data_IF_800358103374
#
_entry.id   IF_800358103374
#
_cell.length_a   1.000
_cell.length_b   1.000
_cell.length_c   1.000
_cell.angle_alpha   90.00
_cell.angle_beta   90.00
_cell.angle_gamma   90.00
#
_symmetry.space_group_name_H-M   'P 1'
#
loop_
_entity.id
_entity.type
_entity.pdbx_description
1 polymer ?
#
# COMPACT_ATOMS: atom_id res chain seq x y z
N UNK A 1 -20.37 4.89 9.43
CA UNK A 1 -19.12 4.56 8.58
C UNK A 1 -18.11 5.95 8.88
N UNK A 2 -16.84 4.97 8.95
CA UNK A 2 -15.72 5.61 9.54
C UNK A 2 -15.01 6.22 7.94
N UNK A 3 -13.48 6.11 8.52
CA UNK A 3 -12.75 6.66 7.00
C UNK A 3 -12.51 5.54 6.25
N UNK A 4 -12.12 4.72 7.04
CA UNK A 4 -11.60 3.32 6.35
C UNK A 4 -12.43 2.42 5.45
N UNK A 5 -13.82 2.48 6.25
CA UNK A 5 -14.93 1.96 5.61
C UNK A 5 -15.42 2.67 4.24
N UNK A 6 -15.40 3.98 3.99
CA UNK A 6 -15.56 5.06 3.19
C UNK A 6 -14.47 5.05 2.28
N UNK A 7 -13.15 4.22 2.10
CA UNK A 7 -12.50 4.26 1.15
C UNK A 7 -12.57 2.98 0.58
N UNK A 8 -12.96 1.67 1.49
CA UNK A 8 -12.86 0.35 0.90
C UNK A 8 -14.46 0.80 -0.02
N UNK A 9 -15.52 1.02 0.38
CA UNK A 9 -16.73 1.60 -0.13
C UNK A 9 -16.81 1.90 -1.30
N UNK A 10 -15.78 3.46 -1.30
CA UNK A 10 -15.57 4.17 -2.44
C UNK A 10 -14.63 3.07 -3.88
N UNK A 11 -13.78 2.42 -3.51
CA UNK A 11 -12.95 1.83 -4.15
C UNK A 11 -13.61 0.54 -4.54
N UNK A 12 -14.32 -0.06 -3.45
CA UNK A 12 -15.19 -1.34 -4.25
C UNK A 12 -16.17 -0.86 -5.29
N UNK A 13 -16.95 0.08 -4.93
CA UNK A 13 -18.12 0.76 -6.09
C UNK A 13 -17.37 0.66 -7.27
N UNK A 14 -15.78 1.63 -7.52
CA UNK A 14 -15.18 1.97 -8.80
C UNK A 14 -15.07 1.01 -9.42
N UNK A 15 -14.59 -0.14 -8.61
CA UNK A 15 -14.41 -1.65 -9.28
C UNK A 15 -15.56 -2.36 -9.53
N UNK A 16 -16.45 -2.42 -8.95
CA UNK A 16 -17.81 -2.96 -9.75
C UNK A 16 -18.27 -2.00 -10.64
N UNK A 17 -18.59 -0.89 -10.46
CA UNK A 17 -19.41 -0.17 -11.50
C UNK A 17 -18.69 0.66 -12.85
N UNK A 18 -17.30 0.96 -12.18
CA UNK A 18 -16.39 1.67 -13.14
C UNK A 18 -15.67 0.45 -14.29
N UNK A 19 -15.24 -0.25 -13.18
CA UNK A 19 -14.28 -1.61 -14.07
C UNK A 19 -14.90 -2.74 -14.53
N UNK A 20 -16.29 -2.94 -13.96
CA UNK A 20 -17.04 -4.09 -14.12
C UNK A 20 -16.43 -5.53 -13.41
N UNK A 21 -15.90 -5.29 -12.45
CA UNK A 21 -15.55 -6.42 -11.88
C UNK A 21 -16.94 -7.41 -11.19
N UNK A 22 -16.96 -8.59 -11.09
CA UNK A 22 -18.02 -9.37 -10.52
C UNK A 22 -17.20 -9.84 -9.38
N UNK A 23 -17.40 -9.66 -8.05
CA UNK A 23 -16.45 -10.28 -6.96
C UNK A 23 -16.98 -11.69 -6.56
N UNK A 24 -18.48 -11.44 -6.60
CA UNK A 24 -18.97 -12.90 -5.68
C UNK A 24 -19.51 -13.58 -6.85
N UNK A 25 -18.63 -13.58 -8.47
CA UNK A 25 -18.85 -14.95 -9.36
C UNK A 25 -17.38 -15.00 -9.41
N UNK A 26 -16.63 -15.02 -9.03
CA UNK A 26 -14.76 -15.16 -9.86
C UNK A 26 -14.38 -16.32 -8.96
N UNK A 27 -14.15 -17.17 -9.62
CA UNK A 27 -13.22 -18.23 -9.63
C UNK A 27 -11.90 -18.43 -8.83
N UNK A 28 -11.45 -19.03 -8.23
CA UNK A 28 -10.33 -19.07 -7.08
C UNK A 28 -9.26 -19.04 -8.10
N UNK A 29 -8.94 -19.04 -9.18
CA UNK A 29 -8.21 -18.83 -10.45
C UNK A 29 -8.33 -17.44 -10.38
N UNK A 30 -9.48 -16.42 -11.25
CA UNK A 30 -9.80 -15.30 -11.42
C UNK A 30 -9.36 -14.48 -10.39
N UNK A 31 -9.67 -14.81 -8.95
CA UNK A 31 -9.64 -14.06 -7.48
C UNK A 31 -8.11 -13.95 -7.38
N UNK A 32 -7.25 -14.84 -7.66
CA UNK A 32 -6.06 -15.17 -7.50
C UNK A 32 -5.10 -13.88 -8.58
N UNK A 33 -5.53 -14.10 -9.43
CA UNK A 33 -5.20 -13.40 -11.01
C UNK A 33 -5.39 -12.01 -10.65
N UNK A 34 -6.45 -11.60 -10.02
CA UNK A 34 -7.17 -10.10 -9.53
C UNK A 34 -5.64 -9.52 -8.51
N UNK A 35 -5.62 -10.96 -8.01
CA UNK A 35 -4.67 -10.04 -6.69
C UNK A 35 -3.38 -9.87 -7.10
N UNK A 36 -2.91 -10.63 -8.09
CA UNK A 36 -1.84 -10.80 -8.42
C UNK A 36 -1.47 -8.76 -9.54
N UNK A 37 -2.58 -9.11 -10.30
CA UNK A 37 -2.58 -7.75 -11.15
C UNK A 37 -2.50 -6.45 -10.11
N UNK A 38 -3.32 -6.62 -9.06
CA UNK A 38 -3.25 -5.01 -8.49
C UNK A 38 -1.96 -5.16 -7.23
N UNK A 39 -1.62 -5.95 -6.90
CA UNK A 39 -0.52 -5.85 -5.93
C UNK A 39 0.72 -4.99 -7.17
N UNK A 40 0.99 -6.02 -7.94
CA UNK A 40 1.83 -5.62 -9.00
C UNK A 40 1.50 -3.52 -9.22
N UNK A 41 0.59 -3.57 -9.87
CA UNK A 41 0.13 -2.28 -9.65
C UNK A 41 0.49 -1.16 -9.01
N UNK A 42 0.17 -1.66 -7.33
CA UNK A 42 0.26 -1.03 -6.35
C UNK A 42 2.71 -0.69 -6.27
N UNK A 43 2.66 -1.80 -6.60
CA UNK A 43 4.26 -2.06 -6.08
C UNK A 43 5.00 -1.15 -7.21
N UNK A 44 4.13 -0.92 -8.20
CA UNK A 44 4.70 0.27 -9.34
C UNK A 44 4.42 1.70 -9.22
N UNK A 45 3.15 1.66 -8.88
CA UNK A 45 2.92 3.07 -8.14
C UNK A 45 3.51 3.48 -6.91
N UNK A 46 3.89 2.59 -6.19
CA UNK A 46 4.70 2.71 -4.82
C UNK A 46 6.43 3.33 -5.46
N UNK A 47 6.74 2.47 -6.51
CA UNK A 47 7.92 2.71 -6.86
C UNK A 47 8.13 4.41 -7.73
N UNK A 48 6.85 4.31 -8.42
CA UNK A 48 6.96 5.61 -9.18
C UNK A 48 7.10 6.89 -8.03
N UNK A 49 6.14 6.83 -6.96
CA UNK A 49 6.18 7.91 -5.89
C UNK A 49 7.44 8.11 -5.32
N UNK A 50 8.48 6.81 -5.31
CA UNK A 50 9.45 7.05 -4.62
C UNK A 50 10.74 7.67 -5.95
N UNK A 51 10.59 7.34 -7.06
CA UNK A 51 10.90 8.07 -8.15
C UNK A 51 11.22 10.04 -8.17
N UNK A 52 10.34 10.43 -7.53
CA UNK A 52 9.44 11.68 -7.38
C UNK A 52 10.70 11.98 -6.47
N UNK A 53 11.07 10.92 -5.26
CA UNK A 53 12.15 12.09 -4.30
C UNK A 53 13.28 12.17 -4.45
N UNK A 54 13.57 13.28 -4.27
CA UNK A 54 15.13 13.60 -4.42
C UNK A 54 16.03 12.61 -3.40
N UNK A 55 17.45 12.52 -4.35
CA UNK A 55 18.47 11.62 -3.85
C UNK A 55 17.95 10.32 -3.59
N UNK A 56 16.78 10.06 -4.00
CA UNK A 56 16.78 8.17 -4.37
C UNK A 56 17.67 8.02 -4.61
N UNK A 57 18.39 7.49 -5.90
CA UNK A 57 19.35 7.16 -6.40
C UNK A 57 20.60 8.14 -5.62
N UNK A 58 21.24 7.40 -4.63
CA UNK A 58 23.06 7.86 -3.75
C UNK A 58 24.18 8.23 -4.80
N UNK A 59 24.16 7.54 -6.10
CA UNK A 59 24.98 6.80 -6.63
C UNK A 59 25.04 8.62 -7.94
N UNK A 60 23.84 9.38 -7.73
CA UNK A 60 23.43 9.89 -8.65
C UNK A 60 24.05 11.65 -7.82
N UNK A 61 24.38 12.82 -8.93
CA UNK A 61 24.56 13.80 -8.15
C UNK A 61 23.54 14.69 -8.33
N UNK A 62 23.05 15.54 -7.11
CA UNK A 62 21.77 16.36 -7.70
C UNK A 62 22.10 18.22 -6.89
N UNK A 63 21.77 18.60 -7.69
CA UNK A 63 22.29 20.33 -7.18
C UNK A 63 21.32 20.81 -5.93
N UNK A 64 22.13 21.15 -5.41
CA UNK A 64 21.29 21.36 -3.54
C UNK A 64 20.35 22.38 -3.93
N UNK A 65 20.94 23.42 -4.69
CA UNK A 65 19.98 24.96 -4.54
C UNK A 65 18.53 24.38 -5.56
N UNK A 66 18.59 23.69 -7.18
CA UNK A 66 17.75 23.31 -7.64
C UNK A 66 16.64 22.66 -7.02
N UNK A 67 17.12 21.38 -5.71
CA UNK A 67 16.24 20.45 -5.11
C UNK A 67 15.55 21.31 -4.34
N UNK A 68 16.07 22.25 -3.41
CA UNK A 68 15.43 23.39 -2.68
C UNK A 68 14.64 24.05 -3.08
N UNK A 69 14.44 24.62 -4.07
CA UNK A 69 13.38 25.60 -4.82
C UNK A 69 12.79 24.55 -5.35
N UNK A 70 12.56 23.27 -5.95
CA UNK A 70 11.99 21.87 -6.52
C UNK A 70 11.14 21.48 -5.44
N UNK A 71 11.27 21.63 -4.00
CA UNK A 71 11.22 20.19 -2.94
C UNK A 71 10.03 20.40 -2.91
N UNK A 72 9.33 21.07 -2.44
CA UNK A 72 7.87 21.18 -2.43
C UNK A 72 6.67 20.51 -3.57
N UNK A 73 6.86 21.15 -4.73
CA UNK A 73 6.60 20.06 -6.14
C UNK A 73 6.86 18.40 -5.85
N UNK A 74 8.09 18.23 -5.66
CA UNK A 74 8.73 16.95 -5.76
C UNK A 74 7.76 16.30 -4.88
N UNK A 75 7.80 16.34 -3.44
CA UNK A 75 6.77 16.31 -2.36
C UNK A 75 5.41 15.81 -2.64
N UNK A 76 5.10 17.00 -3.10
CA UNK A 76 3.35 17.06 -3.82
C UNK A 76 3.53 15.94 -4.61
N UNK A 77 3.48 15.79 -5.50
CA UNK A 77 4.18 14.78 -6.87
C UNK A 77 4.25 13.30 -6.32
N UNK A 78 5.41 12.97 -5.13
CA UNK A 78 5.20 11.72 -4.51
C UNK A 78 3.78 11.53 -3.51
N UNK A 79 3.70 12.45 -3.33
CA UNK A 79 2.28 12.19 -2.25
C UNK A 79 0.76 11.69 -3.39
N UNK A 80 0.95 12.28 -4.50
CA UNK A 80 -0.27 12.57 -5.23
C UNK A 80 -0.20 10.70 -5.91
N UNK A 81 1.51 10.12 -6.52
CA UNK A 81 1.34 8.76 -6.73
C UNK A 81 1.32 7.96 -4.75
N UNK A 82 1.23 7.86 -4.16
CA UNK A 82 1.20 7.43 -3.23
C UNK A 82 -0.08 7.15 -2.74
N UNK A 83 -1.17 8.11 -3.19
CA UNK A 83 -2.74 7.75 -3.26
C UNK A 83 -2.60 6.99 -4.01
N UNK A 84 -2.69 7.20 -5.28
CA UNK A 84 -2.78 6.19 -6.64
C UNK A 84 -2.44 4.35 -5.90
N UNK A 85 -0.97 4.51 -5.36
CA UNK A 85 -0.99 3.00 -4.89
C UNK A 85 -1.47 3.20 -3.61
N UNK A 86 -1.90 3.40 -2.92
CA UNK A 86 -3.42 3.32 -2.21
C UNK A 86 -4.63 2.45 -2.67
N UNK A 87 -5.15 3.42 -3.86
CA UNK A 87 -6.27 2.75 -4.54
C UNK A 87 -6.04 1.30 -5.03
N UNK A 88 -4.68 0.86 -5.25
CA UNK A 88 -4.07 -0.62 -5.77
C UNK A 88 -4.12 -1.51 -4.41
N UNK A 89 -3.67 -0.66 -3.40
CA UNK A 89 -3.42 -1.33 -2.37
C UNK A 89 -4.67 -1.92 -1.63
N UNK A 90 -5.87 -1.13 -1.44
CA UNK A 90 -7.62 -1.18 -1.38
C UNK A 90 -7.71 -1.95 -2.10
N UNK A 91 -7.59 -2.62 -3.59
CA UNK A 91 -7.99 -3.50 -4.40
C UNK A 91 -7.71 -4.95 -4.44
N UNK A 92 -6.34 -4.52 -3.50
CA UNK A 92 -5.70 -6.14 -3.13
C UNK A 92 -6.53 -6.52 -1.68
N UNK A 93 -6.62 -5.46 -1.05
CA UNK A 93 -7.49 -6.20 0.28
C UNK A 93 -8.93 -6.57 -0.14
N UNK A 94 -9.17 -6.03 -0.85
CA UNK A 94 -10.85 -6.24 -1.17
C UNK A 94 -10.91 -7.80 -2.39
N UNK A 95 -10.05 -8.08 -2.96
CA UNK A 95 -9.36 -9.28 -3.66
C UNK A 95 -8.87 -10.50 -2.40
N UNK A 96 -8.08 -10.19 -1.34
CA UNK A 96 -8.42 -10.60 -0.49
C UNK A 96 -9.51 -11.28 0.45
N UNK A 97 -10.42 -10.44 0.52
CA UNK A 97 -12.00 -10.36 1.06
C UNK A 97 -11.55 -9.70 2.35
N UNK A 98 -11.11 -9.41 2.73
CA UNK A 98 -11.05 -8.61 3.87
C UNK A 98 -11.82 -7.47 3.82
N UNK A 99 -12.58 -7.12 4.87
CA UNK A 99 -13.59 -5.92 5.55
C UNK A 99 -12.70 -5.00 5.74
N UNK A 100 -13.10 -3.76 6.33
CA UNK A 100 -12.35 -2.85 6.70
C UNK A 100 -12.03 -2.87 8.44
N UNK A 101 -13.61 -3.56 8.73
CA UNK A 101 -12.88 -4.07 10.15
C UNK A 101 -12.05 -5.42 10.58
N UNK A 102 -11.92 -6.35 9.69
CA UNK A 102 -11.07 -7.26 9.89
C UNK A 102 -9.62 -6.61 9.55
N UNK A 103 -9.86 -5.74 8.46
CA UNK A 103 -8.35 -5.34 8.38
C UNK A 103 -7.61 -3.94 9.53
N UNK A 104 -8.47 -3.92 10.04
CA UNK A 104 -8.37 -2.89 11.46
C UNK A 104 -7.65 -4.01 12.26
N UNK A 105 -8.58 -4.93 13.09
CA UNK A 105 -8.66 -5.57 13.69
C UNK A 105 -7.54 -6.40 13.83
N UNK A 106 -6.81 -7.02 12.56
CA UNK A 106 -5.72 -7.43 12.42
C UNK A 106 -4.44 -6.85 12.42
N UNK A 107 -4.58 -5.30 12.05
CA UNK A 107 -3.51 -4.48 12.04
C UNK A 107 -3.04 -4.51 13.68
N UNK A 108 -4.23 -4.29 14.31
CA UNK A 108 -4.47 -4.29 15.80
C UNK A 108 -3.81 -5.06 16.51
N UNK A 109 -3.80 -5.74 16.25
CA UNK A 109 -2.81 -7.63 16.68
C UNK A 109 -1.63 -7.65 16.14
N UNK A 110 -1.35 -7.65 15.28
CA UNK A 110 0.12 -7.81 14.40
C UNK A 110 0.76 -6.46 15.13
N UNK A 111 0.43 -5.29 15.16
CA UNK A 111 0.98 -3.79 15.91
C UNK A 111 1.36 -4.03 17.41
N UNK A 112 0.25 -4.84 18.26
CA UNK A 112 0.52 -5.42 19.50
C UNK A 112 1.76 -6.34 19.93
N UNK A 113 1.88 -7.46 18.71
CA UNK A 113 3.05 -8.23 18.22
C UNK A 113 4.40 -7.54 18.44
N UNK A 114 4.25 -6.89 17.39
CA UNK A 114 5.19 -5.79 17.30
C UNK A 114 6.17 -5.01 18.14
N UNK A 115 5.26 -4.55 18.65
CA UNK A 115 5.81 -3.88 20.40
C UNK A 115 5.85 -4.91 21.25
N UNK A 116 5.64 -5.75 21.47
CA UNK A 116 6.47 -6.44 22.12
C UNK A 116 7.56 -7.44 21.94
N UNK A 117 7.66 -7.75 20.48
CA UNK A 117 9.40 -7.72 20.78
C UNK A 117 10.24 -6.68 20.33
N UNK A 118 9.84 -5.48 20.32
CA UNK A 118 11.01 -4.19 20.57
C UNK A 118 10.78 -4.24 21.94
N UNK A 119 10.03 -4.41 22.71
CA UNK A 119 10.19 -4.63 24.64
C UNK A 119 11.85 -5.67 24.58
N UNK A 120 11.26 -6.71 24.52
CA UNK A 120 12.04 -8.08 24.60
C UNK A 120 13.78 -8.07 23.65
N UNK A 121 13.55 -6.98 22.79
CA UNK A 121 14.86 -6.80 21.59
C UNK A 121 16.46 -7.65 22.06
N UNK A 122 16.28 -7.10 23.67
CA UNK A 122 17.91 -7.68 23.93
C UNK A 122 17.90 -9.33 24.15
N UNK A 123 16.37 -9.89 24.21
CA UNK A 123 16.46 -11.68 23.87
C UNK A 123 16.00 -12.08 22.75
N UNK A 124 15.50 -11.01 21.98
CA UNK A 124 14.72 -11.34 20.26
C UNK A 124 15.80 -11.76 19.46
N UNK A 125 15.67 -13.16 19.00
CA UNK A 125 15.82 -13.50 17.61
C UNK A 125 15.04 -13.89 17.03
N UNK A 126 14.93 -13.04 15.80
CA UNK A 126 14.44 -13.59 14.34
C UNK A 126 14.79 -14.65 13.93
N UNK A 127 13.39 -15.74 13.51
CA UNK A 127 13.75 -16.64 12.67
C UNK A 127 14.20 -16.60 11.34
N UNK A 128 14.14 -17.53 10.38
CA UNK A 128 14.63 -17.42 9.18
C UNK A 128 13.41 -17.10 7.97
N UNK A 129 11.84 -17.50 9.06
CA UNK A 129 11.05 -17.05 8.52
C UNK A 129 10.45 -15.91 8.68
N UNK A 130 11.22 -14.86 9.77
CA UNK A 130 10.62 -12.89 9.96
C UNK A 130 11.69 -12.12 8.98
N UNK A 131 12.52 -12.82 8.46
CA UNK A 131 13.45 -11.94 7.60
C UNK A 131 12.83 -11.65 5.90
#
# INVERSE_FOLDING_TARGET
MDKLDMLFKKQYDLQVQGMHYDFANMTTEQRAAYVKEYTMHCEHEMHEALQEIPFFKPWKRYDKDAVSEKNQVMWAMARKEFVDALHFFLCVAIGLGFTPDELYAMYCDKNAVNYDRQKDQATYKPSADET
#
